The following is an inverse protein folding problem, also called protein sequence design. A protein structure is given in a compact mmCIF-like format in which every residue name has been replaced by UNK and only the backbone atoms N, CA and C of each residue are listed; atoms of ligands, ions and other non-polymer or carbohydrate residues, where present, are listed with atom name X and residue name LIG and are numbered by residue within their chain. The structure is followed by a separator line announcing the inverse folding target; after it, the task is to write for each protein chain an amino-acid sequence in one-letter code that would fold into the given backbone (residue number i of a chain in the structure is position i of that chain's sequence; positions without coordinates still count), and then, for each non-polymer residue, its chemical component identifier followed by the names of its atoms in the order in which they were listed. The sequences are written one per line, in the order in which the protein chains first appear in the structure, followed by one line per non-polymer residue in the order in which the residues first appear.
data_IF_112696158011
#
_entry.id   IF_112696158011
#
_cell.length_a   1.000
_cell.length_b   1.000
_cell.length_c   1.000
_cell.angle_alpha   90.00
_cell.angle_beta   90.00
_cell.angle_gamma   90.00
#
_symmetry.space_group_name_H-M   'P 1'
#
loop_
_entity.id
_entity.type
_entity.pdbx_description
1 polymer ?
#
# COMPACT_ATOMS: atom_id res chain seq x y z
N UNK A 1 10.15 26.77 -20.37
CA UNK A 1 10.06 25.80 -19.22
C UNK A 1 9.74 24.68 -19.27
N UNK A 2 10.40 23.08 -19.79
CA UNK A 2 9.60 22.23 -20.02
C UNK A 2 10.43 21.29 -18.53
N UNK A 3 9.64 20.92 -17.34
CA UNK A 3 9.94 19.39 -16.47
C UNK A 3 10.15 18.67 -17.54
N UNK A 4 11.58 18.25 -17.54
CA UNK A 4 11.42 16.50 -18.10
C UNK A 4 10.20 15.41 -17.30
N UNK A 5 9.50 15.00 -18.20
CA UNK A 5 8.61 14.11 -17.50
C UNK A 5 9.41 12.52 -17.08
N UNK A 6 9.52 12.41 -16.17
CA UNK A 6 10.56 11.42 -15.14
C UNK A 6 9.58 10.04 -15.92
N UNK A 7 10.57 9.58 -17.15
CA UNK A 7 10.42 8.19 -17.66
C UNK A 7 10.52 7.15 -16.67
N UNK A 8 9.25 7.05 -15.38
CA UNK A 8 9.32 5.41 -14.86
C UNK A 8 9.72 4.33 -15.78
N UNK A 9 11.30 4.19 -15.34
CA UNK A 9 11.67 2.86 -15.70
C UNK A 9 10.69 1.75 -15.93
N UNK A 10 9.98 1.11 -16.40
CA UNK A 10 9.21 -0.46 -15.87
C UNK A 10 10.20 -1.38 -15.92
N UNK A 11 10.65 -1.34 -14.55
CA UNK A 11 11.48 -2.47 -14.03
C UNK A 11 9.94 -3.57 -14.01
N UNK A 12 10.78 -5.06 -14.79
CA UNK A 12 9.95 -5.77 -14.71
C UNK A 12 9.50 -6.55 -13.04
N UNK A 13 10.43 -5.76 -12.53
CA UNK A 13 9.85 -6.03 -10.89
C UNK A 13 8.72 -5.63 -10.11
N UNK A 14 8.63 -6.70 -9.21
CA UNK A 14 7.06 -6.79 -8.52
C UNK A 14 6.22 -5.29 -7.76
N UNK A 15 7.00 -4.33 -8.18
CA UNK A 15 6.52 -2.91 -7.65
C UNK A 15 5.43 -2.35 -7.90
N UNK A 16 4.56 -1.94 -7.14
CA UNK A 16 3.03 -1.53 -7.78
C UNK A 16 3.30 0.45 -7.30
N UNK A 17 2.37 1.11 -7.98
CA UNK A 17 2.38 1.61 -7.76
C UNK A 17 2.15 2.50 -6.32
N UNK A 18 3.12 3.84 -6.37
CA UNK A 18 3.28 4.21 -5.09
C UNK A 18 2.01 4.37 -4.25
N UNK A 19 1.90 4.47 -3.05
CA UNK A 19 0.92 4.96 -1.87
C UNK A 19 1.42 5.98 -1.93
N UNK A 20 0.13 6.82 -1.38
CA UNK A 20 0.54 8.49 -0.48
C UNK A 20 0.66 8.11 0.73
N UNK A 21 -0.21 7.26 1.61
CA UNK A 21 0.39 6.98 2.49
C UNK A 21 0.11 5.58 3.20
N UNK A 22 0.91 5.45 4.47
CA UNK A 22 0.13 4.13 5.04
C UNK A 22 0.09 3.69 6.60
N UNK A 23 -0.74 2.88 6.84
CA UNK A 23 -1.54 3.24 8.08
C UNK A 23 -0.13 2.61 9.32
N UNK A 24 -0.54 3.04 10.96
CA UNK A 24 0.13 2.74 11.40
C UNK A 24 -0.68 1.98 12.55
N UNK A 25 -2.10 2.01 12.18
CA UNK A 25 -3.10 1.17 13.61
C UNK A 25 -3.99 0.69 12.77
N UNK A 26 -4.79 0.30 13.22
CA UNK A 26 -6.38 -0.08 12.86
C UNK A 26 -7.23 0.79 12.30
N UNK A 27 -7.58 1.21 11.19
CA UNK A 27 -8.83 2.37 10.54
C UNK A 27 -9.85 1.56 10.20
N UNK A 28 -11.01 2.74 10.20
CA UNK A 28 -12.08 2.51 9.72
C UNK A 28 -12.00 2.14 8.11
N UNK A 29 -12.17 1.69 7.04
CA UNK A 29 -12.19 2.09 5.59
C UNK A 29 -13.42 2.68 5.49
N UNK A 30 -13.69 3.69 5.68
CA UNK A 30 -14.70 4.72 5.63
C UNK A 30 -14.45 5.87 5.95
N UNK A 31 -15.36 6.89 4.59
CA UNK A 31 -14.62 8.46 4.90
C UNK A 31 -13.48 8.85 4.78
N UNK A 32 -12.94 10.50 4.82
CA UNK A 32 -12.39 10.65 4.90
C UNK A 32 -11.39 10.94 6.36
N UNK A 33 -10.31 10.69 5.91
CA UNK A 33 -9.38 10.87 7.97
C UNK A 33 -7.74 10.99 7.26
N UNK A 34 -7.45 11.04 8.45
CA UNK A 34 -5.89 11.37 8.85
C UNK A 34 -5.36 10.16 9.01
N UNK A 35 -4.24 9.64 8.19
CA UNK A 35 -3.31 8.54 7.62
C UNK A 35 -1.97 9.01 8.27
N UNK A 36 -1.24 8.44 8.95
CA UNK A 36 0.00 9.13 9.62
C UNK A 36 0.10 10.28 9.90
N UNK A 37 -0.76 11.18 10.36
CA UNK A 37 -0.60 12.34 10.69
C UNK A 37 -0.89 13.46 9.51
N UNK A 38 -1.09 12.75 8.21
CA UNK A 38 -1.78 13.50 6.69
C UNK A 38 -3.46 13.48 7.12
N UNK A 39 -4.05 14.16 6.49
CA UNK A 39 -5.25 14.26 6.23
C UNK A 39 -5.30 13.46 4.41
N UNK A 40 -5.97 12.77 4.35
CA UNK A 40 -6.17 11.56 3.17
C UNK A 40 -7.60 12.59 2.29
N UNK A 41 -7.73 12.63 0.76
CA UNK A 41 -8.20 12.76 0.15
C UNK A 41 -9.08 11.81 -0.90
N UNK A 42 -9.78 12.32 -1.38
CA UNK A 42 -10.59 11.13 -2.26
C UNK A 42 -9.60 11.00 -3.39
N UNK A 43 -9.62 9.67 -3.86
CA UNK A 43 -8.46 9.06 -4.69
C UNK A 43 -7.08 9.02 -4.09
N UNK A 44 -7.34 9.25 -3.19
CA UNK A 44 -5.87 8.65 -2.63
C UNK A 44 -5.40 7.52 -2.48
N UNK A 45 -4.21 7.06 -2.82
CA UNK A 45 -3.85 5.36 -2.29
C UNK A 45 -3.22 5.44 -0.91
N UNK A 46 -3.50 4.68 0.02
CA UNK A 46 -3.57 4.16 1.46
C UNK A 46 -2.90 2.66 1.11
N UNK A 47 -1.72 2.45 1.88
CA UNK A 47 -1.47 1.22 1.81
C UNK A 47 -1.93 1.08 3.60
N UNK A 48 -3.15 -0.11 3.36
CA UNK A 48 -3.16 -0.49 5.05
C UNK A 48 -3.33 -2.00 5.05
N UNK A 49 -2.04 -1.76 6.60
CA UNK A 49 -1.02 -3.26 6.60
C UNK A 49 -1.74 -3.64 8.30
N UNK A 50 -2.15 -2.56 9.38
CA UNK A 50 -2.35 -2.74 10.44
C UNK A 50 -3.94 -3.18 11.04
N UNK A 51 -4.59 -3.83 9.95
CA UNK A 51 -6.52 -4.18 10.36
C UNK A 51 -6.24 -5.24 11.43
N UNK A 52 -7.27 -5.20 12.23
CA UNK A 52 -7.41 -6.42 13.15
C UNK A 52 -7.85 -7.73 12.21
N UNK A 53 -8.41 -7.71 11.11
CA UNK A 53 -8.39 -8.66 10.43
C UNK A 53 -7.31 -8.52 9.08
N UNK A 54 -6.53 -9.63 8.79
CA UNK A 54 -5.64 -9.37 8.37
C UNK A 54 -5.74 -9.26 6.63
N UNK A 55 -7.13 -10.18 6.74
CA UNK A 55 -7.44 -10.29 5.34
C UNK A 55 -7.85 -9.10 4.36
N UNK A 56 -8.27 -7.68 5.55
CA UNK A 56 -8.15 -6.56 5.34
C UNK A 56 -7.35 -5.74 4.92
N UNK A 57 -5.91 -6.49 5.03
CA UNK A 57 -5.25 -5.48 4.52
C UNK A 57 -4.50 -5.50 3.26
N UNK A 58 -3.78 -4.73 2.61
CA UNK A 58 -3.57 -3.93 1.56
C UNK A 58 -3.72 -2.78 0.49
N UNK A 59 -3.66 -2.72 -0.55
CA UNK A 59 -3.37 -1.01 -1.29
C UNK A 59 -5.47 -0.55 -0.98
N UNK A 60 -5.64 0.73 -0.63
CA UNK A 60 -6.91 1.02 -1.03
C UNK A 60 -6.38 2.34 -1.65
N UNK A 61 -8.14 2.77 -2.03
CA UNK A 61 -8.00 3.91 -2.75
C UNK A 61 -9.58 4.80 -1.87
N UNK A 62 -8.78 5.64 -1.27
CA UNK A 62 -9.64 6.83 -0.50
C UNK A 62 -10.66 7.12 -1.00
N UNK A 63 -11.76 7.46 -0.48
CA UNK A 63 -13.45 7.54 -0.72
C UNK A 63 -14.24 8.46 0.45
N UNK A 64 -14.61 9.23 0.16
CA UNK A 64 -15.98 10.02 1.32
C UNK A 64 -16.80 8.55 1.81
N UNK A 65 -16.85 7.69 1.21
CA UNK A 65 -17.58 6.70 1.50
C UNK A 65 -16.74 5.67 2.30
N UNK A 66 -17.55 3.97 1.48
CA UNK A 66 -16.41 2.89 1.56
C UNK A 66 -15.25 2.82 0.69
N UNK A 67 -14.09 2.78 1.68
CA UNK A 67 -12.90 2.80 0.44
C UNK A 67 -13.04 1.40 -0.29
N UNK A 68 -12.08 1.22 -1.19
CA UNK A 68 -12.52 0.54 -2.43
C UNK A 68 -10.67 -0.04 -2.55
N UNK A 69 -10.60 -1.14 -2.50
CA UNK A 69 -9.49 -1.56 -2.98
C UNK A 69 -8.70 -1.38 -4.08
N UNK A 70 -7.33 -0.69 -4.22
CA UNK A 70 -6.83 -0.30 -5.83
C UNK A 70 -7.00 -1.35 -6.77
N UNK A 71 -7.06 -1.24 -7.99
CA UNK A 71 -7.86 -1.99 -9.28
C UNK A 71 -6.29 -2.57 -9.45
N UNK A 72 -4.86 -2.27 -8.90
CA UNK A 72 -3.12 -2.96 -9.18
C UNK A 72 -3.57 -3.74 -8.07
N UNK A 73 -4.40 -3.63 -7.27
CA UNK A 73 -4.16 -4.63 -5.99
C UNK A 73 -5.09 -5.38 -5.57
N UNK A 74 -5.51 -6.13 -6.42
CA UNK A 74 -7.10 -6.74 -6.26
C UNK A 74 -7.11 -8.44 -6.43
N UNK A 75 -5.76 -8.91 -6.75
CA UNK A 75 -5.78 -10.23 -6.90
C UNK A 75 -4.48 -10.98 -6.42
N UNK A 76 -4.55 -12.31 -6.38
CA UNK A 76 -3.64 -12.79 -5.66
C UNK A 76 -2.12 -12.34 -5.74
N UNK A 77 -1.88 -12.92 -7.03
CA UNK A 77 -0.66 -12.20 -8.38
C UNK A 77 -0.31 -10.99 -7.51
N UNK A 78 -0.97 -9.97 -7.60
CA UNK A 78 -1.32 -8.52 -7.13
C UNK A 78 -0.14 -8.56 -5.22
N UNK A 79 -0.92 -9.31 -4.86
CA UNK A 79 -0.44 -9.40 -3.18
C UNK A 79 0.42 -10.02 -2.95
N UNK A 80 0.62 -11.38 -3.84
CA UNK A 80 1.64 -12.50 -3.26
C UNK A 80 2.96 -12.16 -2.62
N UNK A 81 3.83 -12.74 -2.75
CA UNK A 81 5.20 -12.84 -1.56
C UNK A 81 6.35 -12.02 -2.61
N UNK A 82 6.73 -10.91 -2.38
CA UNK A 82 7.94 -10.00 -3.35
C UNK A 82 7.27 -8.75 -3.93
N UNK A 83 6.17 -8.92 -4.01
CA UNK A 83 5.68 -7.56 -4.37
C UNK A 83 5.93 -6.22 -3.56
N UNK A 84 6.16 -5.52 -4.05
CA UNK A 84 6.78 -4.11 -2.81
C UNK A 84 5.94 -2.84 -3.65
N UNK A 85 5.89 -2.30 -2.41
CA UNK A 85 5.36 -0.27 -2.72
C UNK A 85 5.62 0.64 -1.59
N UNK A 86 5.65 1.30 -2.32
CA UNK A 86 6.58 2.95 -1.72
C UNK A 86 5.56 3.72 -1.21
N UNK A 87 5.59 4.20 0.09
CA UNK A 87 5.50 5.07 0.76
C UNK A 87 5.75 6.09 0.61
N UNK A 88 4.29 7.69 0.28
CA UNK A 88 5.64 8.87 -0.41
C UNK A 88 5.88 9.44 0.89
N UNK A 89 4.43 9.63 1.23
CA UNK A 89 4.24 11.18 2.78
C UNK A 89 3.79 10.08 3.99
N UNK A 90 4.04 10.78 5.55
CA UNK A 90 3.64 10.30 6.59
C UNK A 90 4.21 10.77 7.51
N UNK A 91 4.14 11.02 8.89
CA UNK A 91 5.29 11.25 10.12
C UNK A 91 5.79 10.03 9.88
N UNK A 92 5.62 8.55 10.04
CA UNK A 92 6.48 7.29 10.51
C UNK A 92 6.92 6.99 9.21
N UNK A 93 6.09 6.60 8.30
CA UNK A 93 6.10 6.05 7.10
C UNK A 93 6.68 6.47 5.80
N UNK A 94 6.64 7.78 6.09
CA UNK A 94 7.84 8.54 4.69
C UNK A 94 8.51 8.22 4.13
N UNK A 95 8.73 7.63 2.99
CA UNK A 95 10.06 6.87 2.17
C UNK A 95 10.34 4.82 1.95
N UNK A 96 9.42 5.07 3.19
CA UNK A 96 9.52 3.54 3.31
C UNK A 96 9.24 2.70 2.58
N UNK A 97 9.62 1.53 1.89
CA UNK A 97 8.96 0.62 1.00
C UNK A 97 8.70 -0.70 1.59
N UNK A 98 7.17 -1.33 1.66
CA UNK A 98 6.78 -2.33 2.06
C UNK A 98 6.62 -3.39 0.73
N UNK A 99 6.56 -4.69 1.52
CA UNK A 99 7.14 -5.62 0.81
C UNK A 99 5.72 -6.93 1.67
N UNK A 100 4.52 -7.26 0.50
CA UNK A 100 4.08 -7.88 0.54
C UNK A 100 4.49 -9.72 1.04
N UNK A 101 4.23 -10.55 2.27
CA UNK A 101 4.87 -11.82 2.28
C UNK A 101 3.62 -12.91 2.03
N UNK A 102 2.64 -13.00 1.90
CA UNK A 102 1.54 -13.92 1.75
C UNK A 102 1.88 -14.18 0.36
N UNK A 103 2.03 -16.23 0.43
CA UNK A 103 2.23 -16.91 -0.11
C UNK A 103 0.51 -17.48 -1.29
N UNK A 104 0.84 -16.85 -2.18
CA UNK A 104 -0.82 -17.34 -3.18
C UNK A 104 -1.33 -17.02 -2.51
N UNK A 105 -2.22 -15.48 -1.56
CA UNK A 105 -3.11 -14.91 -1.42
C UNK A 105 -4.82 -14.78 -1.72
N UNK A 106 -5.81 -15.70 -1.20
CA UNK A 106 -6.86 -15.31 -1.89
C UNK A 106 -7.23 -13.92 -1.41
N UNK A 107 -7.52 -13.08 -2.44
CA UNK A 107 -7.94 -11.39 -1.73
C UNK A 107 -9.31 -11.64 -0.51
N UNK A 108 -9.58 -11.09 0.16
CA UNK A 108 -10.92 -11.61 1.28
C UNK A 108 -10.85 -12.63 1.54
N UNK A 109 -10.12 -13.60 2.07
CA UNK A 109 -10.15 -14.73 2.66
C UNK A 109 -8.84 -14.94 3.20
N UNK A 110 -7.92 -15.11 2.58
CA UNK A 110 -6.56 -15.29 3.32
C UNK A 110 -5.88 -14.19 3.89
N UNK A 111 -5.34 -14.23 4.93
CA UNK A 111 -4.77 -13.31 5.86
C UNK A 111 -3.72 -12.37 4.33
N UNK A 112 -3.58 -11.29 4.72
CA UNK A 112 -2.22 -10.76 3.99
C UNK A 112 -1.46 -9.99 4.77
N UNK A 113 -0.55 -10.46 4.58
CA UNK A 113 1.01 -10.09 5.56
C UNK A 113 1.18 -8.78 4.86
N UNK A 114 1.80 -7.95 5.79
CA UNK A 114 2.93 -6.97 4.83
C UNK A 114 4.04 -6.14 6.05
N UNK A 115 5.32 -6.45 5.43
CA UNK A 115 6.04 -6.14 6.41
C UNK A 115 6.99 -5.16 5.75
N UNK A 116 7.67 -4.29 6.45
CA UNK A 116 8.58 -2.91 5.51
C UNK A 116 9.68 -4.11 5.10
N UNK A 117 9.96 -3.75 3.89
CA UNK A 117 10.88 -4.21 3.05
C UNK A 117 12.53 -3.80 3.46
N UNK A 118 13.09 -5.00 3.84
CA UNK A 118 14.77 -5.18 4.66
C UNK A 118 14.97 -5.77 3.49
N UNK A 119 16.49 -4.55 3.00
CA UNK A 119 17.03 -5.30 1.98
C UNK A 119 18.07 -6.71 2.33
N UNK A 120 18.65 -7.59 2.02
CA UNK A 120 19.19 -8.87 2.42
C UNK A 120 20.36 -8.46 2.64
N UNK A 121 21.30 -7.50 2.31
CA UNK A 121 22.68 -7.06 2.67
C UNK A 121 22.56 -6.51 4.23
N UNK A 122 21.62 -6.13 4.85
CA UNK A 122 21.50 -5.56 5.99
C UNK A 122 21.04 -6.60 7.61
N UNK A 123 20.67 -7.74 6.95
CA UNK A 123 20.10 -8.82 7.98
C UNK A 123 21.23 -9.56 8.56
#
# INVERSE_FOLDING_TARGET
MARPATAAVRLLTGEREPVRLATTANILLHGLQAIDGVPCAVGDRVLVKDQADPTQNGIYTVSEGEWFRAADARSARTLQKGTTVHVQIGSVNAGRVFEFSADEPVVGSDAISIAPFVPPDIA
#
